data_IF_217617821521
#
_entry.id   IF_217617821521
#
_cell.length_a   1.000
_cell.length_b   1.000
_cell.length_c   1.000
_cell.angle_alpha   90.00
_cell.angle_beta   90.00
_cell.angle_gamma   90.00
#
_symmetry.space_group_name_H-M   'P 1'
#
loop_
_entity.id
_entity.type
_entity.pdbx_description
1 polymer ?
#
# COMPACT_ATOMS: atom_id res chain seq x y z
N UNK A 1 -17.46 12.14 -4.34
CA UNK A 1 -16.88 13.22 -4.26
C UNK A 1 -15.85 12.52 -2.96
N UNK A 2 -14.52 13.00 -3.11
CA UNK A 2 -13.50 12.63 -2.17
C UNK A 2 -12.94 13.76 -1.97
N UNK A 3 -12.45 14.29 -0.54
CA UNK A 3 -12.27 15.79 -0.11
C UNK A 3 -11.04 14.75 0.70
N UNK A 4 -10.00 16.40 0.99
CA UNK A 4 -8.78 15.99 1.43
C UNK A 4 -8.37 17.90 1.94
N UNK A 5 -8.42 18.03 2.97
CA UNK A 5 -8.11 19.71 3.02
C UNK A 5 -8.44 20.69 2.14
N UNK A 6 -8.11 21.11 1.83
CA UNK A 6 -8.75 22.09 0.33
C UNK A 6 -8.83 21.67 -0.67
N UNK A 7 -8.35 20.52 -1.03
CA UNK A 7 -8.66 19.68 -2.57
C UNK A 7 -9.80 18.46 -2.22
N UNK A 8 -10.90 18.52 -2.88
CA UNK A 8 -11.85 17.93 -3.74
C UNK A 8 -11.39 17.17 -5.05
N UNK A 9 -12.13 15.79 -5.04
CA UNK A 9 -11.65 15.23 -5.95
C UNK A 9 -13.43 14.62 -6.54
N UNK A 10 -14.18 14.65 -7.47
CA UNK A 10 -14.89 14.86 -8.08
C UNK A 10 -14.96 13.52 -9.24
N UNK A 11 -15.96 12.34 -9.11
CA UNK A 11 -15.95 11.35 -10.07
C UNK A 11 -17.16 11.59 -10.58
N UNK A 12 -16.79 11.41 -12.15
CA UNK A 12 -18.23 11.81 -13.00
C UNK A 12 -18.26 10.94 -13.72
N UNK A 13 -19.42 10.11 -14.20
CA UNK A 13 -19.25 9.28 -15.74
C UNK A 13 -19.75 10.11 -16.57
N UNK A 14 -19.91 11.28 -16.81
CA UNK A 14 -20.38 11.82 -17.89
C UNK A 14 -19.30 13.04 -17.69
N UNK A 15 -18.65 13.59 -18.88
CA UNK A 15 -17.81 14.39 -18.91
C UNK A 15 -18.83 16.11 -18.91
N UNK A 16 -20.01 15.88 -19.03
CA UNK A 16 -21.13 17.34 -19.20
C UNK A 16 -21.14 17.52 -17.65
N UNK A 17 -20.89 16.72 -16.75
CA UNK A 17 -20.96 16.51 -15.35
C UNK A 17 -20.09 17.33 -14.87
N UNK A 18 -18.96 16.91 -15.41
CA UNK A 18 -17.65 17.27 -14.62
C UNK A 18 -17.63 19.03 -15.48
N UNK A 19 -18.12 19.46 -16.43
CA UNK A 19 -18.18 20.78 -17.29
C UNK A 19 -19.00 21.42 -16.22
N UNK A 20 -20.00 21.03 -16.05
CA UNK A 20 -20.72 21.47 -15.14
C UNK A 20 -20.43 22.34 -13.67
N UNK A 21 -20.15 21.14 -13.57
CA UNK A 21 -19.27 21.39 -11.73
C UNK A 21 -18.12 22.62 -11.97
N UNK A 22 -17.09 22.65 -12.96
CA UNK A 22 -15.91 22.90 -13.22
C UNK A 22 -16.80 24.79 -13.60
N UNK A 23 -17.76 24.80 -14.18
CA UNK A 23 -18.41 26.32 -14.78
C UNK A 23 -19.40 26.64 -13.46
N UNK A 24 -19.74 25.93 -12.64
CA UNK A 24 -20.34 26.67 -11.32
C UNK A 24 -19.79 26.71 -9.88
N UNK A 25 -19.06 25.56 -9.44
CA UNK A 25 -18.25 25.79 -8.80
C UNK A 25 -17.11 26.96 -8.47
N UNK A 26 -17.16 27.61 -8.78
CA UNK A 26 -16.65 29.04 -8.67
C UNK A 26 -17.90 30.19 -8.02
N UNK A 27 -18.67 30.04 -8.99
CA UNK A 27 -19.70 31.00 -8.41
C UNK A 27 -20.41 30.73 -7.17
N UNK A 28 -20.56 29.44 -6.56
CA UNK A 28 -20.97 28.49 -5.38
C UNK A 28 -19.97 28.81 -4.17
N UNK A 29 -18.72 28.69 -4.84
CA UNK A 29 -17.94 28.51 -3.41
C UNK A 29 -17.27 29.98 -3.55
N UNK A 30 -17.87 31.10 -3.79
CA UNK A 30 -17.22 32.82 -3.73
C UNK A 30 -18.16 32.96 -2.78
N UNK A 31 -19.93 32.65 -2.24
CA UNK A 31 -20.90 32.58 -1.54
C UNK A 31 -20.36 32.47 -0.36
N UNK A 32 -19.33 31.42 0.31
CA UNK A 32 -18.81 31.31 1.43
C UNK A 32 -17.01 31.60 1.35
N UNK A 33 -16.43 33.05 0.24
CA UNK A 33 -15.79 33.24 0.08
C UNK A 33 -14.50 32.49 -0.16
N UNK A 34 -14.48 31.32 -0.74
CA UNK A 34 -13.58 30.46 -1.49
C UNK A 34 -13.68 31.04 -2.69
N UNK A 35 -12.21 30.23 -3.06
CA UNK A 35 -11.73 30.54 -4.57
C UNK A 35 -11.62 29.39 -5.03
N UNK A 36 -11.89 28.86 -5.74
CA UNK A 36 -11.07 27.67 -6.72
C UNK A 36 -10.25 28.07 -7.69
N UNK A 37 -9.18 27.13 -7.69
CA UNK A 37 -7.95 27.42 -8.60
C UNK A 37 -8.17 26.19 -9.82
N UNK A 38 -8.54 27.20 -10.56
CA UNK A 38 -8.81 26.77 -12.26
C UNK A 38 -7.65 25.93 -12.69
N UNK A 39 -6.18 27.12 -12.62
CA UNK A 39 -4.79 26.59 -12.92
C UNK A 39 -4.76 25.21 -12.23
N UNK A 40 -5.18 24.71 -11.32
CA UNK A 40 -4.43 23.20 -10.37
C UNK A 40 -5.78 22.77 -10.54
N UNK A 41 -7.21 22.91 -11.32
CA UNK A 41 -7.80 22.11 -11.37
C UNK A 41 -7.73 20.71 -12.72
N UNK A 42 -7.38 19.48 -12.65
CA UNK A 42 -7.02 18.41 -13.61
C UNK A 42 -8.42 17.71 -13.69
N UNK A 43 -8.74 17.35 -15.09
CA UNK A 43 -9.21 15.76 -15.64
C UNK A 43 -8.75 14.63 -15.67
N UNK A 44 -9.30 13.83 -14.90
CA UNK A 44 -8.69 12.44 -15.50
C UNK A 44 -9.41 11.71 -15.88
N UNK A 45 -9.53 11.14 -16.90
CA UNK A 45 -10.10 10.26 -17.26
C UNK A 45 -10.07 8.68 -16.80
N UNK A 46 -10.61 8.25 -15.97
CA UNK A 46 -10.53 6.71 -15.84
C UNK A 46 -11.24 5.66 -16.42
N UNK A 47 -10.46 5.30 -17.48
CA UNK A 47 -11.18 3.77 -18.58
C UNK A 47 -10.43 2.88 -17.81
N UNK A 48 -11.24 1.52 -17.44
CA UNK A 48 -11.18 -0.09 -17.57
C UNK A 48 -10.73 -0.40 -18.48
N UNK A 49 -9.79 -1.34 -18.72
CA UNK A 49 -9.61 -1.71 -20.12
C UNK A 49 -10.56 -2.60 -20.14
N UNK A 50 -11.54 -2.93 -21.40
CA UNK A 50 -12.77 -3.99 -21.35
C UNK A 50 -12.14 -5.30 -21.32
N UNK A 51 -10.60 -5.55 -21.97
CA UNK A 51 -9.94 -7.12 -22.77
C UNK A 51 -8.89 -7.16 -21.40
N UNK A 52 -10.31 -8.39 -21.04
CA UNK A 52 -10.15 -8.77 -19.92
C UNK A 52 -8.99 -9.95 -20.12
N UNK A 53 -8.28 -10.22 -21.02
CA UNK A 53 -7.15 -11.34 -21.75
C UNK A 53 -5.82 -10.75 -22.10
N UNK A 54 -5.63 -9.09 -22.25
CA UNK A 54 -4.56 -8.60 -22.29
C UNK A 54 -3.63 -8.61 -21.03
N UNK A 55 -2.38 -8.44 -21.22
CA UNK A 55 -0.92 -8.61 -20.22
C UNK A 55 -1.23 -7.51 -19.40
N UNK A 56 -0.48 -7.15 -18.44
CA UNK A 56 -0.47 -5.72 -17.85
C UNK A 56 0.30 -4.50 -19.04
N UNK A 57 1.05 -5.20 -19.67
CA UNK A 57 1.65 -3.90 -20.57
C UNK A 57 1.00 -3.99 -21.52
N UNK A 58 -0.13 -4.65 -22.29
CA UNK A 58 -1.12 -4.14 -23.08
C UNK A 58 -2.15 -3.64 -22.32
N UNK A 59 -2.19 -3.58 -21.45
CA UNK A 59 -3.70 -2.43 -20.64
C UNK A 59 -3.14 -1.54 -20.01
N UNK A 60 -1.68 -1.32 -19.68
CA UNK A 60 -1.02 0.09 -19.88
C UNK A 60 -1.06 1.07 -20.73
N UNK A 61 -1.31 0.58 -21.76
CA UNK A 61 -1.52 1.24 -23.28
C UNK A 61 -3.35 1.69 -23.37
N UNK A 62 -4.00 1.23 -22.86
CA UNK A 62 -5.27 1.55 -23.01
C UNK A 62 -6.21 2.20 -21.37
N UNK A 63 -5.13 2.15 -20.45
CA UNK A 63 -5.34 2.78 -18.98
C UNK A 63 -4.21 3.56 -18.99
N UNK A 64 -4.52 5.02 -19.65
CA UNK A 64 -4.08 6.10 -19.14
C UNK A 64 -3.66 6.24 -17.69
N UNK A 65 -4.57 6.49 -17.08
CA UNK A 65 -4.05 6.17 -15.25
C UNK A 65 -3.83 5.73 -14.72
N UNK A 66 -2.77 4.38 -15.39
CA UNK A 66 -2.14 4.15 -14.74
C UNK A 66 -0.29 4.07 -14.73
N UNK A 67 0.28 5.20 -15.43
CA UNK A 67 1.11 5.92 -15.72
C UNK A 67 0.82 7.69 -14.68
N UNK A 68 -0.14 7.87 -14.34
CA UNK A 68 -0.83 9.01 -13.46
C UNK A 68 0.09 9.12 -12.47
N UNK A 69 0.56 9.90 -11.45
CA UNK A 69 1.36 9.47 -10.42
C UNK A 69 0.39 9.23 -8.96
N UNK A 70 -0.62 9.71 -9.12
CA UNK A 70 -1.91 9.98 -8.34
C UNK A 70 -2.57 8.60 -8.05
N UNK A 71 -3.04 8.13 -9.57
CA UNK A 71 -4.19 6.97 -9.88
C UNK A 71 -3.38 5.70 -10.34
N UNK A 72 -2.13 5.99 -11.06
CA UNK A 72 -1.24 4.53 -11.29
C UNK A 72 -1.07 3.72 -9.86
N UNK A 73 -0.44 4.32 -8.74
CA UNK A 73 -0.12 3.48 -7.76
C UNK A 73 -1.80 3.44 -6.92
N UNK A 74 -2.51 3.91 -6.76
CA UNK A 74 -3.87 3.55 -5.39
C UNK A 74 -4.34 2.78 -6.52
N UNK A 75 -4.88 2.52 -7.81
CA UNK A 75 -5.66 1.53 -8.52
C UNK A 75 -5.15 0.89 -8.66
N UNK A 76 -3.64 0.50 -8.98
CA UNK A 76 -3.15 -0.14 -9.17
C UNK A 76 -2.57 -1.41 -8.03
N UNK A 77 -2.28 -0.69 -6.83
CA UNK A 77 -1.67 -1.47 -5.30
C UNK A 77 -2.44 -3.05 -5.23
N UNK A 78 -3.40 -3.14 -5.48
CA UNK A 78 -3.87 -4.77 -4.99
C UNK A 78 -2.96 -6.00 -6.35
N UNK A 79 -3.36 -5.76 -7.08
CA UNK A 79 -2.63 -6.20 -8.02
C UNK A 79 -1.00 -5.90 -8.53
N UNK A 80 -0.49 -4.46 -8.02
CA UNK A 80 0.92 -5.03 -7.68
C UNK A 80 1.53 -5.58 -6.22
N UNK A 81 0.23 -5.40 -5.28
CA UNK A 81 0.79 -6.52 -4.36
C UNK A 81 0.94 -8.43 -4.29
N UNK A 82 0.04 -8.49 -5.39
CA UNK A 82 -0.70 -9.69 -5.55
C UNK A 82 0.51 -10.49 -6.59
N UNK A 83 1.37 -9.39 -7.39
CA UNK A 83 1.96 -9.70 -8.14
C UNK A 83 3.82 -10.03 -7.59
N UNK A 84 3.69 -8.98 -6.66
CA UNK A 84 5.11 -8.78 -5.61
C UNK A 84 5.31 -10.44 -4.92
N UNK A 85 3.89 -10.70 -4.09
CA UNK A 85 3.52 -12.37 -3.22
C UNK A 85 4.08 -13.21 -4.69
N UNK A 86 3.43 -13.26 -5.64
CA UNK A 86 3.75 -14.47 -6.67
C UNK A 86 5.38 -14.22 -7.27
N UNK A 87 5.90 -13.31 -7.25
CA UNK A 87 7.08 -13.20 -7.64
C UNK A 87 7.69 -13.48 -6.54
N UNK A 88 7.33 -13.66 -5.80
CA UNK A 88 8.67 -14.02 -4.35
C UNK A 88 8.18 -15.29 -4.14
N UNK A 89 7.10 -15.71 -4.32
CA UNK A 89 6.87 -17.63 -4.48
C UNK A 89 7.32 -17.98 -6.05
N UNK A 90 7.38 -17.49 -6.52
CA UNK A 90 7.83 -17.90 -7.73
C UNK A 90 9.40 -18.08 -8.46
N UNK A 91 10.51 -16.97 -7.47
CA UNK A 91 11.49 -16.95 -7.19
C UNK A 91 11.90 -17.89 -6.61
N UNK A 92 12.75 -18.90 -7.31
CA UNK A 92 13.58 -20.13 -6.73
C UNK A 92 14.29 -19.49 -5.49
N UNK A 93 13.93 -20.68 -4.12
CA UNK A 93 15.04 -20.44 -3.61
C UNK A 93 15.89 -20.65 -3.63
N UNK A 94 16.95 -19.65 -3.51
CA UNK A 94 18.31 -19.84 -3.46
C UNK A 94 18.50 -20.99 -3.27
N UNK A 95 19.06 -21.99 -3.87
CA UNK A 95 19.62 -23.68 -3.25
C UNK A 95 20.42 -23.66 -2.14
N UNK A 96 19.70 -23.30 -1.36
CA UNK A 96 20.79 -23.09 0.26
C UNK A 96 21.37 -24.07 0.49
N UNK A 97 21.89 -25.18 -0.91
CA UNK A 97 23.09 -25.97 -0.37
C UNK A 97 24.84 -25.62 -0.41
N UNK A 98 24.44 -24.16 -0.53
CA UNK A 98 25.99 -23.58 -0.86
C UNK A 98 26.39 -22.44 0.34
N UNK A 99 25.33 -22.09 1.22
CA UNK A 99 25.97 -20.91 2.37
C UNK A 99 25.31 -21.73 3.48
N UNK A 100 25.11 -22.50 3.93
CA UNK A 100 25.79 -23.54 5.03
C UNK A 100 26.67 -23.31 5.81
N UNK A 101 28.02 -23.78 4.83
CA UNK A 101 28.88 -23.31 5.32
C UNK A 101 29.76 -22.02 5.58
N UNK A 102 29.03 -21.11 4.66
CA UNK A 102 29.30 -20.07 5.33
C UNK A 102 28.66 -18.72 6.04
N UNK A 103 27.52 -19.82 6.98
CA UNK A 103 26.95 -19.32 8.26
C UNK A 103 27.37 -20.26 9.60
N UNK A 104 27.83 -21.20 9.13
CA UNK A 104 28.52 -21.69 10.18
C UNK A 104 29.48 -21.35 10.84
N UNK A 105 30.55 -20.77 9.74
CA UNK A 105 31.96 -19.93 9.94
C UNK A 105 31.28 -18.57 10.92
N UNK A 106 30.31 -18.06 10.75
CA UNK A 106 29.66 -16.75 11.47
C UNK A 106 28.82 -17.72 12.61
N UNK A 107 28.73 -18.75 12.62
CA UNK A 107 28.23 -19.13 13.61
C UNK A 107 28.37 -19.46 15.05
N UNK A 108 30.10 -19.32 15.53
CA UNK A 108 30.60 -19.65 16.12
C UNK A 108 30.39 -18.07 17.40
N UNK A 109 29.78 -16.89 16.95
CA UNK A 109 29.19 -15.73 17.29
C UNK A 109 27.64 -15.34 17.55
N UNK A 110 27.07 -16.39 17.11
CA UNK A 110 25.59 -16.22 16.87
C UNK A 110 24.76 -17.42 17.73
N UNK A 111 24.15 -16.74 18.60
CA UNK A 111 22.97 -17.16 19.26
C UNK A 111 21.99 -18.03 18.57
N UNK A 112 21.46 -19.41 18.49
CA UNK A 112 20.69 -20.29 17.74
C UNK A 112 19.59 -19.48 17.95
N UNK A 113 18.40 -19.81 16.44
CA UNK A 113 17.58 -18.75 16.19
C UNK A 113 16.34 -19.56 17.40
N UNK A 114 16.73 -20.67 17.91
CA UNK A 114 15.65 -21.38 19.09
C UNK A 114 15.46 -20.57 20.19
N UNK A 115 16.82 -20.12 20.64
CA UNK A 115 16.81 -19.39 21.90
C UNK A 115 16.01 -17.83 21.55
N UNK A 116 16.13 -17.07 20.16
CA UNK A 116 15.37 -15.93 20.09
C UNK A 116 13.50 -16.09 19.93
N UNK A 117 13.52 -17.16 19.59
CA UNK A 117 11.68 -17.56 19.59
C UNK A 117 11.28 -17.98 21.08
N UNK A 118 12.53 -18.24 21.91
CA UNK A 118 12.34 -17.87 23.41
C UNK A 118 12.08 -16.97 24.10
N UNK A 119 12.14 -15.80 23.74
CA UNK A 119 12.40 -14.10 24.02
C UNK A 119 11.25 -13.48 23.14
N UNK A 120 10.69 -13.88 22.04
CA UNK A 120 9.92 -13.25 21.49
C UNK A 120 8.19 -13.29 21.99
N UNK A 121 7.67 -14.27 22.75
CA UNK A 121 6.27 -14.55 23.45
C UNK A 121 6.22 -13.83 24.39
N UNK A 122 5.30 -13.22 24.44
CA UNK A 122 4.83 -12.20 25.57
C UNK A 122 3.83 -13.10 26.56
N UNK A 123 3.62 -13.79 25.99
CA UNK A 123 2.35 -14.66 26.66
C UNK A 123 3.22 -15.48 27.83
N UNK A 124 4.19 -15.41 28.06
CA UNK A 124 4.69 -16.06 28.99
C UNK A 124 6.00 -15.07 30.02
N UNK A 125 5.61 -13.70 29.50
CA UNK A 125 6.14 -13.39 30.91
C UNK A 125 5.34 -12.17 31.77
N UNK A 126 4.08 -12.90 31.83
CA UNK A 126 2.80 -13.01 32.79
C UNK A 126 2.81 -14.14 33.92
N UNK A 127 3.46 -14.68 34.10
CA UNK A 127 3.27 -15.87 35.28
C UNK A 127 4.67 -16.02 35.95
N UNK A 128 5.66 -15.27 35.65
CA UNK A 128 6.59 -15.22 36.58
C UNK A 128 7.03 -13.89 37.81
N UNK A 129 5.90 -13.22 38.13
CA UNK A 129 6.15 -12.26 39.12
C UNK A 129 5.18 -13.12 40.27
N UNK A 130 6.26 -14.23 40.60
CA UNK A 130 5.69 -14.78 41.82
C UNK A 130 5.60 -14.43 43.00
N UNK A 131 4.85 -15.30 43.92
CA UNK A 131 3.98 -15.28 44.78
C UNK A 131 5.46 -14.90 46.43
N UNK A 132 5.37 -13.36 46.90
CA UNK A 132 6.20 -13.31 48.44
C UNK A 132 5.97 -14.79 49.22
N UNK A 133 6.76 -15.74 49.65
CA UNK A 133 6.61 -16.52 50.74
C UNK A 133 7.35 -15.79 51.65
N UNK A 134 7.18 -14.90 52.82
CA UNK A 134 7.59 -14.82 53.80
C UNK A 134 8.16 -16.69 54.41
N UNK A 135 9.47 -16.64 55.31
CA UNK A 135 9.93 -17.76 56.34
C UNK A 135 10.41 -16.75 57.50
N UNK A 136 9.19 -16.99 58.50
CA UNK A 136 9.93 -16.79 59.66
C UNK A 136 10.59 -17.82 60.37
N UNK A 137 10.98 -17.40 61.11
CA UNK A 137 12.12 -18.73 62.21
C UNK A 137 12.74 -19.96 61.37
#
# INVERSE_FOLDING_TARGET
MIVYADDADFICQSADISTLIETEAPAVLAKWSLQMNTSKTEHTIVHRSITALSNRITRAKDEDWRITRKLGSLLGDAEDVSRRKNLATAAPTPHVESLAPAIEDLGSYALAPRQLLRLADPALQLRDLGPHRFRTT
#
